data_IF_014609996854
#
_entry.id   IF_014609996854
#
_cell.length_a   1.000
_cell.length_b   1.000
_cell.length_c   1.000
_cell.angle_alpha   90.00
_cell.angle_beta   90.00
_cell.angle_gamma   90.00
#
_symmetry.space_group_name_H-M   'P 1'
#
loop_
_entity.id
_entity.type
_entity.pdbx_description
1 polymer ?
#
# COMPACT_ATOMS: atom_id res chain seq x y z
N UNK A 1 -0.61 -1.47 13.86
CA UNK A 1 -0.50 -0.40 12.98
C UNK A 1 -2.13 -0.01 13.02
N UNK A 2 -2.08 1.54 13.20
CA UNK A 2 -3.52 1.84 13.16
C UNK A 2 -4.04 2.20 12.11
N UNK A 3 -5.36 1.72 12.24
CA UNK A 3 -6.14 2.90 10.69
C UNK A 3 -6.58 3.92 10.70
N UNK A 4 -5.37 4.83 10.48
CA UNK A 4 -5.16 6.33 9.85
C UNK A 4 -6.67 6.72 9.53
N UNK A 5 -7.30 6.01 8.80
CA UNK A 5 -8.61 6.36 8.65
C UNK A 5 -10.00 6.10 8.81
N UNK A 6 -9.50 5.70 10.01
CA UNK A 6 -10.71 5.05 10.95
C UNK A 6 -11.27 6.19 11.73
N UNK A 7 -10.40 7.00 12.09
CA UNK A 7 -10.82 8.18 13.25
C UNK A 7 -10.80 9.87 11.86
N UNK A 8 -10.95 9.23 11.06
CA UNK A 8 -10.70 10.40 9.69
C UNK A 8 -12.28 11.40 10.09
N UNK A 9 -11.24 13.12 10.13
CA UNK A 9 -12.67 14.02 10.30
C UNK A 9 -13.39 14.17 9.42
N UNK A 10 -14.91 14.37 9.38
CA UNK A 10 -15.78 14.44 8.19
C UNK A 10 -15.91 16.10 8.19
N UNK A 11 -15.99 16.23 6.63
CA UNK A 11 -15.91 17.37 6.17
C UNK A 11 -15.67 17.27 4.77
N UNK A 12 -15.90 18.69 3.38
CA UNK A 12 -16.20 18.31 2.71
C UNK A 12 -14.84 18.00 1.36
N UNK A 13 -13.37 18.28 2.33
CA UNK A 13 -12.21 17.71 1.90
C UNK A 13 -11.98 16.22 2.21
N UNK A 14 -12.62 16.34 3.37
CA UNK A 14 -12.49 14.33 3.37
C UNK A 14 -13.43 13.93 2.44
N UNK A 15 -14.37 14.55 1.73
CA UNK A 15 -14.98 13.80 0.86
C UNK A 15 -14.97 13.48 -0.56
N UNK A 16 -14.28 15.29 -0.89
CA UNK A 16 -13.29 15.17 -2.10
C UNK A 16 -12.39 13.74 -1.82
N UNK A 17 -11.60 13.80 -1.03
CA UNK A 17 -10.33 13.20 -0.91
C UNK A 17 -10.97 11.86 -1.06
N UNK A 18 -11.58 11.12 -0.21
CA UNK A 18 -12.25 9.86 -0.30
C UNK A 18 -12.81 9.52 -2.28
N UNK A 19 -13.49 10.29 -2.97
CA UNK A 19 -14.03 10.46 -4.04
C UNK A 19 -12.70 10.48 -4.88
N UNK A 20 -11.59 11.20 -4.76
CA UNK A 20 -10.67 10.96 -5.60
C UNK A 20 -9.43 9.98 -5.27
N UNK A 21 -9.25 9.54 -3.63
CA UNK A 21 -8.70 8.16 -3.69
C UNK A 21 -9.70 7.16 -4.41
N UNK A 22 -10.97 6.93 -4.49
CA UNK A 22 -11.68 5.80 -4.74
C UNK A 22 -11.37 5.65 -6.56
N UNK A 23 -11.33 6.80 -7.38
CA UNK A 23 -11.25 6.83 -8.52
C UNK A 23 -9.56 6.39 -9.30
N UNK A 24 -8.52 7.03 -8.12
CA UNK A 24 -7.78 6.11 -8.12
C UNK A 24 -7.04 5.04 -7.80
N UNK A 25 -7.75 4.31 -6.93
CA UNK A 25 -8.25 3.03 -6.64
C UNK A 25 -8.44 1.99 -7.65
N UNK A 26 -9.48 2.66 -8.24
CA UNK A 26 -10.44 1.83 -9.29
C UNK A 26 -9.37 1.97 -10.92
N UNK A 27 -8.39 3.02 -10.45
CA UNK A 27 -7.76 2.67 -12.11
C UNK A 27 -6.52 1.97 -11.40
N UNK A 28 -6.24 1.93 -10.29
CA UNK A 28 -4.92 1.32 -9.77
C UNK A 28 -5.13 -0.14 -9.90
N UNK A 29 -6.68 -0.79 -10.14
CA UNK A 29 -7.02 -2.43 -10.36
C UNK A 29 -6.93 -2.37 -11.80
N UNK A 30 -7.44 -1.67 -12.73
CA UNK A 30 -7.29 -1.93 -14.30
C UNK A 30 -6.07 -2.03 -14.53
N UNK A 31 -4.95 -1.26 -13.96
CA UNK A 31 -3.65 -1.93 -14.18
C UNK A 31 -2.80 -2.45 -13.53
N UNK A 32 -3.41 -2.98 -12.81
CA UNK A 32 -2.65 -3.80 -11.73
C UNK A 32 -3.23 -4.75 -13.10
N UNK A 33 -4.12 -5.68 -13.17
CA UNK A 33 -4.58 -6.49 -14.14
C UNK A 33 -3.42 -6.33 -15.38
N UNK A 34 -4.11 -5.27 -16.38
CA UNK A 34 -3.15 -5.36 -17.53
C UNK A 34 -1.76 -5.46 -17.13
N UNK A 35 -1.09 -5.21 -16.35
CA UNK A 35 0.55 -5.45 -16.15
C UNK A 35 0.85 -6.59 -15.82
N UNK A 36 0.08 -7.28 -14.65
CA UNK A 36 0.48 -8.59 -14.05
C UNK A 36 0.04 -9.73 -15.15
N UNK A 37 -1.01 -9.42 -15.65
CA UNK A 37 -1.78 -10.22 -16.49
C UNK A 37 -3.08 -11.15 -15.29
N UNK A 38 -3.08 -10.93 -13.98
CA UNK A 38 -4.15 -11.55 -13.05
C UNK A 38 -5.60 -12.09 -13.63
N UNK A 39 -5.32 -12.95 -13.68
CA UNK A 39 -6.70 -13.49 -14.37
C UNK A 39 -7.19 -14.95 -13.49
N UNK A 40 -8.82 -15.43 -13.68
CA UNK A 40 -9.03 -16.27 -12.82
C UNK A 40 -7.95 -17.74 -12.80
N UNK A 41 -7.83 -18.10 -11.72
CA UNK A 41 -7.07 -19.04 -11.21
C UNK A 41 -5.07 -18.62 -10.42
N UNK A 42 -5.57 -17.32 -11.14
CA UNK A 42 -4.28 -16.84 -10.13
C UNK A 42 -4.61 -16.18 -9.11
N UNK A 43 -3.38 -17.16 -8.07
CA UNK A 43 -3.01 -17.30 -7.17
C UNK A 43 -2.59 -15.92 -6.64
N UNK A 44 -3.20 -15.13 -5.86
CA UNK A 44 -2.79 -13.68 -4.74
C UNK A 44 -3.05 -13.93 -3.42
N UNK A 45 -1.44 -13.56 -3.05
CA UNK A 45 -1.62 -13.31 -1.00
C UNK A 45 -1.75 -11.33 -1.39
N UNK A 46 -2.53 -11.06 -0.64
CA UNK A 46 -2.64 -9.16 -0.25
C UNK A 46 -2.20 -9.14 0.94
N UNK A 47 -0.66 -8.02 1.30
CA UNK A 47 -0.32 -8.20 2.20
C UNK A 47 -0.81 -6.52 2.58
N UNK A 48 -0.67 -6.51 3.87
CA UNK A 48 -1.42 -5.43 4.24
C UNK A 48 -2.66 -5.14 4.09
N UNK A 49 -3.70 -6.46 3.75
CA UNK A 49 -4.93 -5.99 3.18
C UNK A 49 -6.07 -4.80 3.78
N UNK A 50 -5.82 -4.57 4.97
CA UNK A 50 -6.55 -3.96 5.55
C UNK A 50 -8.18 -4.33 5.81
N UNK A 51 -9.06 -3.80 5.85
CA UNK A 51 -10.56 -4.05 6.09
C UNK A 51 -10.93 -4.85 4.97
N UNK A 52 -10.74 -4.15 3.46
CA UNK A 52 -11.58 -4.60 2.55
C UNK A 52 -10.62 -5.72 1.60
N UNK A 53 -9.04 -4.86 1.59
CA UNK A 53 -8.30 -5.59 0.06
C UNK A 53 -8.73 -5.83 -0.84
N UNK A 54 -7.84 -6.29 -1.53
CA UNK A 54 -7.87 -6.78 -3.33
C UNK A 54 -9.20 -7.01 -3.25
N UNK A 55 -9.68 -8.28 -2.27
CA UNK A 55 -10.49 -9.27 -2.59
C UNK A 55 -11.87 -8.40 -3.15
N UNK A 56 -12.10 -7.72 -2.02
CA UNK A 56 -13.56 -6.67 -2.54
C UNK A 56 -13.45 -6.13 -3.43
N UNK A 57 -12.43 -5.61 -4.40
CA UNK A 57 -11.96 -4.93 -5.32
C UNK A 57 -12.12 -6.08 -7.00
N UNK A 58 -11.45 -6.98 -6.64
CA UNK A 58 -11.46 -8.51 -7.52
C UNK A 58 -11.99 -9.29 -7.33
N UNK A 59 -13.29 -9.55 -6.83
CA UNK A 59 -13.87 -10.83 -6.38
C UNK A 59 -13.96 -12.07 -7.17
N UNK A 60 -13.76 -12.14 -8.33
CA UNK A 60 -13.53 -13.34 -9.44
C UNK A 60 -11.92 -14.08 -9.16
N UNK A 61 -11.09 -13.33 -8.45
CA UNK A 61 -9.98 -13.80 -8.40
C UNK A 61 -9.15 -14.54 -7.08
N UNK A 62 -8.61 -15.49 -6.72
CA UNK A 62 -8.59 -16.37 -6.02
C UNK A 62 -7.04 -15.53 -4.85
N UNK A 63 -8.06 -14.77 -4.11
CA UNK A 63 -7.33 -14.08 -3.14
C UNK A 63 -6.92 -14.73 -1.86
N UNK A 64 -5.63 -14.23 -0.92
CA UNK A 64 -5.62 -14.35 0.44
C UNK A 64 -5.06 -13.57 1.38
N UNK A 65 -5.78 -12.65 1.99
CA UNK A 65 -5.51 -11.62 3.01
C UNK A 65 -4.52 -11.87 3.77
N UNK A 66 -3.58 -11.39 4.04
CA UNK A 66 -2.58 -10.91 5.62
C UNK A 66 -2.79 -9.40 6.03
N UNK A 67 -2.49 -9.79 7.27
CA UNK A 67 -2.43 -8.57 7.88
C UNK A 67 -1.92 -8.91 9.70
N UNK A 68 -1.30 -7.92 9.67
CA UNK A 68 -0.89 -7.75 11.84
C UNK A 68 -1.69 -7.66 12.35
N UNK A 69 -2.80 -7.00 11.82
CA UNK A 69 -4.03 -6.73 12.79
C UNK A 69 -5.37 -7.76 12.11
N UNK A 70 -6.15 -8.74 13.65
CA UNK A 70 -7.24 -9.63 12.86
C UNK A 70 -8.31 -8.49 12.52
N UNK A 71 -8.80 -9.04 11.01
CA UNK A 71 -9.85 -8.14 10.30
C UNK A 71 -11.28 -9.00 10.19
N UNK A 72 -11.80 -9.10 11.19
CA UNK A 72 -12.95 -10.26 11.57
C UNK A 72 -13.93 -9.23 10.45
N UNK A 73 -14.65 -9.99 8.86
CA UNK A 73 -15.27 -9.57 8.01
C UNK A 73 -14.33 -9.34 6.76
N UNK A 74 -13.19 -9.87 6.45
CA UNK A 74 -12.54 -10.19 5.47
C UNK A 74 -13.06 -10.66 4.49
N UNK A 75 -13.76 -10.20 3.64
CA UNK A 75 -14.36 -11.23 2.45
C UNK A 75 -13.44 -12.23 1.60
N UNK A 76 -12.98 -13.28 2.37
CA UNK A 76 -12.31 -14.37 1.54
C UNK A 76 -11.18 -14.95 2.95
N UNK A 77 -9.91 -15.93 2.15
CA UNK A 77 -9.37 -16.43 2.86
C UNK A 77 -7.96 -15.36 3.74
N UNK A 78 -8.02 -15.18 4.68
CA UNK A 78 -7.30 -14.53 5.63
C UNK A 78 -6.37 -15.12 6.77
N UNK A 79 -5.12 -14.68 6.78
CA UNK A 79 -4.27 -15.20 7.80
C UNK A 79 -3.70 -13.79 8.33
N UNK A 80 -3.48 -13.89 9.92
CA UNK A 80 -2.91 -12.78 10.83
C UNK A 80 -1.62 -13.16 10.89
N UNK A 81 -0.74 -12.17 10.25
CA UNK A 81 0.54 -12.51 10.18
C UNK A 81 1.30 -11.26 10.26
N UNK A 82 2.76 -11.15 10.55
CA UNK A 82 3.59 -9.77 10.29
C UNK A 82 4.28 -10.21 8.90
N UNK A 83 4.78 -9.36 8.36
CA UNK A 83 5.40 -9.63 6.73
C UNK A 83 6.41 -9.29 6.87
N UNK A 84 7.15 -8.19 8.27
CA UNK A 84 8.30 -8.23 8.72
C UNK A 84 8.89 -9.74 9.05
N UNK A 85 8.22 -10.69 9.62
CA UNK A 85 8.64 -11.69 10.20
C UNK A 85 8.68 -12.81 8.60
N UNK A 86 8.84 -13.68 9.09
CA UNK A 86 8.22 -15.24 8.06
C UNK A 86 6.94 -15.42 7.78
N UNK A 87 6.11 -15.38 7.17
CA UNK A 87 4.59 -14.88 6.82
C UNK A 87 4.96 -17.22 6.63
N UNK A 88 3.26 -17.74 7.32
CA UNK A 88 3.45 -19.33 6.85
C UNK A 88 2.99 -19.61 5.92
N UNK A 89 3.62 -19.29 4.84
CA UNK A 89 3.16 -20.00 3.60
C UNK A 89 4.90 -20.04 3.14
N UNK A 90 4.64 -21.47 1.86
CA UNK A 90 6.20 -22.34 1.10
C UNK A 90 6.51 -20.92 0.38
N UNK A 91 7.76 -21.10 -0.33
CA UNK A 91 8.13 -20.21 -1.05
C UNK A 91 7.59 -20.20 -2.18
N UNK A 92 7.48 -19.76 -2.83
CA UNK A 92 6.25 -19.32 -3.99
C UNK A 92 5.07 -20.13 -4.49
N UNK A 93 4.18 -20.27 -3.21
CA UNK A 93 2.97 -20.57 -2.99
C UNK A 93 1.86 -19.55 -3.56
N UNK A 94 2.71 -18.80 -4.13
CA UNK A 94 1.70 -17.99 -4.47
C UNK A 94 2.20 -17.46 -6.21
N UNK A 95 1.54 -16.91 -7.05
CA UNK A 95 1.71 -16.44 -8.49
C UNK A 95 1.61 -15.06 -8.26
N UNK A 96 1.35 -14.48 -7.58
CA UNK A 96 1.17 -12.54 -7.46
C UNK A 96 1.32 -12.40 -5.68
N UNK A 97 2.18 -11.67 -5.24
CA UNK A 97 1.89 -10.86 -3.96
C UNK A 97 1.42 -9.58 -4.52
N UNK A 98 0.59 -9.07 -3.63
CA UNK A 98 0.07 -7.87 -4.18
C UNK A 98 -0.22 -7.03 -2.65
N UNK A 99 0.49 -5.57 -2.72
CA UNK A 99 0.65 -5.05 -1.48
C UNK A 99 0.72 -3.20 -1.68
N UNK A 100 -0.20 -2.84 -1.33
CA UNK A 100 -0.90 -0.94 -1.67
C UNK A 100 -0.72 -0.26 -0.50
N UNK A 101 0.40 0.97 -0.24
CA UNK A 101 0.46 1.48 0.53
C UNK A 101 0.67 0.90 2.18
N UNK A 102 1.33 0.17 2.57
CA UNK A 102 1.88 -0.74 3.71
C UNK A 102 3.85 -0.64 3.44
N UNK A 103 4.43 -0.55 2.80
CA UNK A 103 5.78 -0.32 3.37
C UNK A 103 6.53 1.12 3.95
N UNK A 104 5.75 2.10 3.21
CA UNK A 104 5.65 3.55 4.02
C UNK A 104 5.71 3.65 5.74
N UNK A 105 4.31 2.25 5.92
CA UNK A 105 4.22 2.15 7.37
C UNK A 105 5.12 1.40 8.19
N UNK A 106 6.28 0.99 7.32
CA UNK A 106 6.94 0.10 7.95
C UNK A 106 8.62 1.08 8.28
N UNK A 107 8.97 0.64 9.45
CA UNK A 107 10.41 1.16 10.00
C UNK A 107 11.32 0.79 9.08
N UNK A 108 12.05 1.57 8.74
CA UNK A 108 13.29 1.47 7.65
C UNK A 108 14.05 -0.14 7.60
N UNK A 109 14.32 -0.30 8.31
CA UNK A 109 15.22 -1.76 9.21
C UNK A 109 14.14 -2.91 8.72
N UNK A 110 13.11 -2.56 8.86
CA UNK A 110 12.25 -3.40 8.61
C UNK A 110 11.99 -3.97 6.97
N UNK A 111 11.99 -2.75 6.34
CA UNK A 111 11.38 -2.92 5.12
C UNK A 111 12.17 -3.76 3.94
N UNK A 112 13.63 -4.46 4.27
CA UNK A 112 14.15 -5.53 3.42
C UNK A 112 13.31 -7.16 3.79
N UNK A 113 13.27 -7.16 5.19
CA UNK A 113 12.81 -8.23 5.93
C UNK A 113 11.29 -8.18 4.87
N UNK A 114 10.25 -7.15 4.82
CA UNK A 114 8.73 -7.17 4.13
C UNK A 114 9.10 -7.37 2.67
N UNK A 115 10.26 -6.79 1.95
CA UNK A 115 10.70 -6.96 0.65
C UNK A 115 10.99 -8.46 0.02
N UNK A 116 11.91 -9.01 0.90
CA UNK A 116 12.19 -10.74 0.70
C UNK A 116 11.42 -11.43 1.38
N UNK A 117 9.97 -11.06 2.17
CA UNK A 117 9.14 -12.19 2.40
C UNK A 117 8.01 -11.92 1.01
N UNK A 118 7.57 -10.79 0.63
CA UNK A 118 6.83 -10.36 -0.83
C UNK A 118 7.58 -11.26 -1.58
N UNK A 119 8.76 -11.27 -2.04
CA UNK A 119 9.79 -11.73 -3.00
C UNK A 119 9.98 -13.56 -2.57
N UNK A 120 9.73 -14.25 -1.77
CA UNK A 120 9.67 -15.58 -1.28
C UNK A 120 8.75 -16.32 -1.78
N UNK A 121 7.49 -15.79 -1.03
CA UNK A 121 6.32 -16.08 -0.99
C UNK A 121 5.45 -15.96 -2.47
N UNK A 122 6.21 -15.28 -3.43
CA UNK A 122 5.20 -15.26 -4.34
C UNK A 122 6.17 -15.01 -5.73
N UNK A 123 6.44 -15.80 -7.35
CA UNK A 123 6.97 -15.53 -8.15
C UNK A 123 6.92 -14.39 -8.65
N UNK A 124 5.69 -13.73 -8.92
CA UNK A 124 5.66 -11.81 -9.32
C UNK A 124 5.22 -11.26 -8.50
N UNK A 125 5.09 -9.88 -8.19
CA UNK A 125 4.43 -8.94 -6.86
C UNK A 125 4.20 -7.54 -7.97
N UNK A 126 3.21 -7.08 -7.24
CA UNK A 126 2.61 -5.39 -7.26
C UNK A 126 2.73 -5.14 -5.68
N UNK A 127 3.68 -4.10 -5.68
CA UNK A 127 3.83 -3.55 -4.50
C UNK A 127 3.76 -1.66 -5.08
N UNK A 128 2.84 -1.34 -4.51
CA UNK A 128 2.80 -0.11 -4.46
C UNK A 128 2.92 0.63 -3.34
N UNK A 129 3.52 2.37 -3.14
CA UNK A 129 3.65 3.33 -2.14
C UNK A 129 3.10 4.34 -2.67
N UNK A 130 3.18 5.35 -2.09
CA UNK A 130 2.91 7.07 -2.54
C UNK A 130 4.52 7.11 -2.78
N UNK A 131 4.80 8.50 -3.48
CA UNK A 131 5.86 8.87 -3.75
C UNK A 131 6.25 10.22 -2.81
N UNK A 132 7.77 10.07 -2.23
CA UNK A 132 8.22 11.17 -1.85
C UNK A 132 7.99 12.22 -2.38
N UNK A 133 8.11 12.38 -3.63
CA UNK A 133 8.24 13.56 -4.38
C UNK A 133 7.06 14.76 -5.01
N UNK A 134 5.87 13.33 -4.12
CA UNK A 134 4.34 14.41 -4.71
C UNK A 134 4.45 15.04 -3.24
N UNK A 135 3.56 16.40 -3.79
CA UNK A 135 3.62 17.76 -3.10
C UNK A 135 2.81 17.72 -1.66
N UNK A 136 1.48 16.68 -1.77
CA UNK A 136 0.43 15.97 -0.98
C UNK A 136 0.89 15.08 -0.09
N UNK A 137 1.17 15.31 1.27
CA UNK A 137 1.37 13.95 2.26
C UNK A 137 -0.65 12.87 2.22
N UNK A 138 -0.35 12.04 1.67
CA UNK A 138 -1.69 11.07 0.89
C UNK A 138 -2.37 10.82 2.24
N UNK A 139 -1.75 10.85 3.76
CA UNK A 139 -2.79 10.36 5.07
C UNK A 139 -3.65 11.40 5.15
N UNK A 140 -2.91 13.02 5.67
CA UNK A 140 -3.76 14.05 6.03
C UNK A 140 -4.28 15.09 5.17
N UNK A 141 -3.57 14.55 3.75
CA UNK A 141 -4.51 15.38 2.79
C UNK A 141 -3.43 16.81 2.84
N UNK A 142 -2.08 17.09 3.43
CA UNK A 142 -1.63 18.30 3.60
C UNK A 142 -0.55 18.43 2.63
N UNK A 143 -0.52 19.37 2.13
CA UNK A 143 0.68 19.89 0.83
C UNK A 143 2.08 20.40 1.91
N UNK A 144 2.58 19.61 1.58
CA UNK A 144 4.59 19.34 1.73
C UNK A 144 4.73 19.01 3.38
N UNK A 145 3.80 18.54 3.86
CA UNK A 145 3.68 17.87 5.45
C UNK A 145 4.71 17.10 5.18
N UNK A 146 5.23 15.97 4.71
CA UNK A 146 6.31 14.80 4.68
C UNK A 146 7.85 14.99 4.54
N UNK A 147 7.81 16.48 3.54
CA UNK A 147 8.92 17.53 3.80
C UNK A 147 9.54 18.05 4.62
N UNK A 148 8.58 18.44 6.01
CA UNK A 148 9.05 19.47 6.96
C UNK A 148 9.45 18.51 8.23
N UNK A 149 10.16 19.01 9.07
CA UNK A 149 11.29 18.55 10.39
C UNK A 149 9.92 17.63 10.95
N UNK A 150 9.98 16.77 11.66
CA UNK A 150 8.68 16.34 12.59
C UNK A 150 8.70 17.14 13.53
N UNK A 151 9.01 17.88 13.97
CA UNK A 151 8.88 19.24 15.38
C UNK A 151 7.97 19.96 15.05
N UNK A 152 7.30 19.80 13.39
CA UNK A 152 6.67 21.11 12.52
C UNK A 152 5.78 19.86 12.17
N UNK A 153 6.27 19.01 11.77
CA UNK A 153 4.77 18.10 10.63
C UNK A 153 3.61 17.58 11.95
N UNK A 154 4.43 17.30 12.90
CA UNK A 154 3.37 16.66 14.02
C UNK A 154 2.04 18.35 14.44
N UNK A 155 2.24 19.19 14.70
CA UNK A 155 1.56 20.10 15.02
C UNK A 155 0.50 20.28 13.82
N UNK A 156 1.26 20.38 12.22
CA UNK A 156 0.68 20.59 11.17
C UNK A 156 -0.24 19.21 11.10
N UNK A 157 -0.12 18.09 11.17
CA UNK A 157 -0.59 17.38 11.04
C UNK A 157 -2.39 17.11 11.73
N UNK A 158 -2.56 18.32 12.83
CA UNK A 158 -3.43 18.59 13.50
C UNK A 158 -4.95 19.24 12.27
N UNK A 159 -4.35 19.85 11.22
CA UNK A 159 -5.07 20.52 10.27
C UNK A 159 -5.62 19.75 8.88
N UNK A 160 -4.80 18.74 8.70
CA UNK A 160 -4.82 17.49 7.76
C UNK A 160 -6.64 16.67 8.46
N UNK A 161 -6.86 15.92 7.45
CA UNK A 161 -8.07 14.82 7.48
C UNK A 161 -7.90 13.45 8.65
N UNK A 162 -6.67 13.31 8.32
CA UNK A 162 -5.75 12.23 9.14
C UNK A 162 -6.58 12.24 10.57
N UNK A 163 -6.72 11.47 11.39
CA UNK A 163 -6.97 11.87 13.10
C UNK A 163 -5.67 11.61 13.85
N UNK A 164 -5.06 10.54 14.40
CA UNK A 164 -4.23 10.18 15.09
C UNK A 164 -3.00 10.64 14.15
N UNK A 165 -1.56 11.34 14.76
CA UNK A 165 -0.39 10.85 14.53
C UNK A 165 0.07 9.54 14.60
N UNK A 166 0.73 9.30 12.88
CA UNK A 166 1.73 8.08 12.48
C UNK A 166 2.72 8.85 12.24
N UNK A 167 3.92 8.00 12.40
CA UNK A 167 5.27 8.38 11.78
C UNK A 167 5.15 7.55 10.22
N UNK A 168 4.54 8.19 9.25
CA UNK A 168 4.72 7.52 8.02
C UNK A 168 5.88 7.76 7.20
N UNK A 169 6.84 6.98 6.38
CA UNK A 169 8.14 7.35 6.07
C UNK A 169 8.05 6.99 4.05
N UNK A 170 7.69 8.10 3.29
CA UNK A 170 7.37 7.98 2.18
C UNK A 170 8.40 7.04 1.60
N UNK A 171 8.29 6.63 0.47
CA UNK A 171 9.63 6.11 -0.31
C UNK A 171 10.08 6.63 -1.54
N UNK A 172 11.05 6.85 -1.38
CA UNK A 172 11.91 7.24 -2.83
C UNK A 172 12.05 6.39 -4.12
N UNK A 173 11.63 6.80 -5.34
CA UNK A 173 11.75 5.75 -6.08
C UNK A 173 13.14 5.08 -6.53
N UNK A 174 14.12 5.45 -5.87
CA UNK A 174 15.39 4.73 -5.71
C UNK A 174 15.64 3.59 -4.27
N UNK A 175 14.34 3.81 -3.32
CA UNK A 175 14.54 3.01 -2.51
C UNK A 175 13.60 1.55 -2.87
N UNK A 176 12.93 2.16 -3.56
CA UNK A 176 11.65 1.06 -4.08
C UNK A 176 12.49 0.10 -5.00
N UNK A 177 13.14 0.81 -5.42
CA UNK A 177 14.16 -0.12 -6.85
C UNK A 177 15.50 -0.76 -5.91
N UNK A 178 15.71 -0.57 -5.06
CA UNK A 178 16.68 -1.64 -3.75
C UNK A 178 16.11 -2.58 -3.03
N UNK A 179 14.82 -2.50 -3.03
CA UNK A 179 13.90 -3.41 -2.13
C UNK A 179 13.35 -4.51 -3.17
N UNK A 180 13.17 -3.96 -4.82
CA UNK A 180 12.74 -4.48 -5.38
C UNK A 180 13.90 -4.86 -6.72
N UNK A 181 14.95 -5.41 -6.82
CA UNK A 181 15.96 -5.04 -7.81
C UNK A 181 15.53 -5.53 -9.20
N UNK A 182 15.00 -6.32 -9.00
CA UNK A 182 14.62 -7.59 -10.36
C UNK A 182 12.64 -7.04 -10.78
N UNK A 183 12.32 -5.95 -9.85
CA UNK A 183 11.03 -5.48 -10.66
C UNK A 183 10.78 -4.17 -11.43
N UNK A 184 10.44 -3.69 -12.26
CA UNK A 184 10.14 -2.75 -13.18
C UNK A 184 9.54 -1.60 -12.47
N UNK A 185 10.05 -0.35 -12.01
CA UNK A 185 9.39 0.39 -11.61
C UNK A 185 8.53 1.19 -12.50
N UNK A 186 7.50 1.96 -11.95
CA UNK A 186 6.45 2.61 -12.98
C UNK A 186 5.37 3.14 -11.75
N UNK A 187 5.27 4.70 -12.29
CA UNK A 187 4.91 5.88 -11.97
C UNK A 187 3.24 5.83 -11.87
N UNK A 188 2.72 6.10 -10.98
CA UNK A 188 1.35 6.22 -11.09
C UNK A 188 1.12 7.61 -10.83
N UNK A 189 0.69 8.74 -12.07
CA UNK A 189 0.87 10.45 -12.19
C UNK A 189 -0.39 10.83 -12.50
N UNK A 190 -0.51 11.67 -11.61
CA UNK A 190 -1.67 13.35 -11.81
C UNK A 190 -0.73 14.48 -12.27
N UNK A 191 -1.00 14.78 -13.72
CA UNK A 191 -0.41 15.69 -14.67
C UNK A 191 1.12 15.08 -14.50
N UNK A 192 2.11 15.72 -14.83
CA UNK A 192 3.66 15.30 -14.66
C UNK A 192 4.12 15.23 -13.35
N UNK A 193 3.12 14.75 -12.30
CA UNK A 193 3.94 14.38 -10.87
C UNK A 193 3.45 13.02 -10.65
N UNK A 194 4.38 12.46 -10.18
CA UNK A 194 4.70 11.27 -9.50
C UNK A 194 3.84 10.78 -8.44
N UNK A 195 2.26 10.67 -8.53
CA UNK A 195 1.44 10.03 -7.22
C UNK A 195 1.74 8.86 -6.59
N UNK A 196 2.36 8.12 -7.04
CA UNK A 196 3.01 6.67 -6.30
C UNK A 196 3.80 6.09 -7.06
N UNK A 197 4.45 5.18 -6.54
CA UNK A 197 5.62 4.43 -7.25
C UNK A 197 4.88 2.98 -7.12
N UNK A 198 5.26 1.77 -8.01
CA UNK A 198 4.87 0.70 -7.88
C UNK A 198 6.04 -0.65 -8.66
N UNK A 199 6.49 -1.00 -7.64
CA UNK A 199 7.19 -2.20 -8.14
C UNK A 199 6.38 -3.31 -8.38
N UNK A 200 7.00 -3.89 -9.80
CA UNK A 200 6.04 -5.47 -10.09
C UNK A 200 7.13 -6.30 -11.08
N UNK A 201 6.68 -7.24 -11.18
CA UNK A 201 7.20 -8.52 -11.87
C UNK A 201 6.01 -9.38 -11.92
#
# INVERSE_FOLDING_TARGET
>A
MTDVYASAKPGLRARLGSALAARARARRHRRFRALTGAGPGTRIVDVGCGRIGLRALEPDLDITGVDVVERPGYPGPFVRADATERLPFDDGAFDLAYSSSVVEHLRPEDRERFAAEIRRVAKGWWVQTPAYSFPVEPHALLPFAHWLPVRLRRPYWRLGVAGAWEEIALLRRGELRRLFPEGRIVAERIGPLAKSWVSLR
#
